data_IF_950901894395
#
_entry.id   IF_950901894395
#
_cell.length_a   1.000
_cell.length_b   1.000
_cell.length_c   1.000
_cell.angle_alpha   90.00
_cell.angle_beta   90.00
_cell.angle_gamma   90.00
#
_symmetry.space_group_name_H-M   'P 1'
#
loop_
_entity.id
_entity.type
_entity.pdbx_description
1 polymer ?
#
# COMPACT_ATOMS: atom_id res chain seq x y z
N UNK A 1 5.35 -2.27 -1.85
CA UNK A 1 6.47 -2.59 -1.54
C UNK A 1 6.87 -2.99 -1.10
N UNK A 2 6.66 -2.31 0.42
CA UNK A 2 6.95 -2.83 1.60
C UNK A 2 6.72 -4.31 1.91
N UNK A 3 5.47 -4.54 1.66
CA UNK A 3 5.12 -6.71 1.79
C UNK A 3 5.83 -7.32 1.08
N UNK A 4 6.52 -6.72 0.12
CA UNK A 4 7.54 -8.09 -0.74
C UNK A 4 8.68 -7.65 0.12
N UNK A 5 9.00 -6.85 0.62
CA UNK A 5 10.46 -6.59 1.21
C UNK A 5 10.56 -7.03 2.24
N UNK A 6 9.63 -7.53 3.20
CA UNK A 6 9.12 -8.18 4.77
C UNK A 6 9.22 -9.40 4.13
N UNK A 7 8.55 -9.88 3.59
CA UNK A 7 8.32 -10.80 2.95
C UNK A 7 9.52 -11.60 2.48
N UNK A 8 10.21 -11.18 1.52
CA UNK A 8 11.75 -11.69 1.26
C UNK A 8 12.47 -11.59 2.06
N UNK A 9 13.24 -10.60 3.07
CA UNK A 9 13.76 -10.73 4.23
C UNK A 9 13.73 -11.40 5.02
N UNK A 10 12.38 -11.88 5.30
CA UNK A 10 12.03 -12.69 6.29
C UNK A 10 12.89 -14.43 5.37
N UNK A 11 12.33 -14.58 4.01
CA UNK A 11 12.48 -15.95 3.84
C UNK A 11 13.87 -15.92 3.33
N UNK A 12 14.92 -14.97 2.78
CA UNK A 12 16.06 -15.11 2.57
C UNK A 12 16.93 -13.42 3.94
N UNK A 13 17.24 -13.68 5.28
CA UNK A 13 17.67 -12.99 6.10
C UNK A 13 18.93 -12.71 5.46
N UNK A 14 19.82 -13.82 5.11
CA UNK A 14 21.14 -13.15 4.76
C UNK A 14 21.50 -12.97 3.24
N UNK A 15 20.80 -12.35 2.80
CA UNK A 15 20.78 -11.87 1.29
C UNK A 15 20.43 -10.28 1.53
N UNK A 16 20.21 -9.61 2.64
CA UNK A 16 19.62 -8.35 3.27
C UNK A 16 20.93 -7.75 4.35
N UNK A 17 21.25 -7.05 4.02
CA UNK A 17 22.36 -6.09 4.22
C UNK A 17 21.62 -5.11 5.37
N UNK A 18 20.93 -4.34 4.74
CA UNK A 18 19.76 -3.36 5.58
C UNK A 18 18.48 -3.16 4.72
N UNK A 19 17.62 -2.64 5.45
CA UNK A 19 16.00 -2.32 4.76
C UNK A 19 15.50 -0.98 5.12
N UNK A 20 15.41 -0.26 3.89
CA UNK A 20 14.65 1.02 3.90
C UNK A 20 13.17 0.97 3.13
N UNK A 21 12.20 0.90 4.13
CA UNK A 21 11.08 0.74 3.83
C UNK A 21 10.02 1.95 4.28
N UNK A 22 8.93 1.89 3.41
CA UNK A 22 7.92 3.46 2.87
C UNK A 22 6.67 2.85 3.48
N UNK A 23 5.54 3.48 3.19
CA UNK A 23 4.27 3.11 3.98
C UNK A 23 3.98 1.70 3.90
N UNK A 24 4.26 1.19 5.11
CA UNK A 24 4.24 -0.04 5.63
C UNK A 24 2.62 -0.39 5.54
N UNK A 25 2.68 -1.58 4.18
CA UNK A 25 1.90 -2.37 4.01
C UNK A 25 2.13 -3.99 4.16
N UNK A 26 1.23 -4.72 5.39
CA UNK A 26 1.50 -5.82 5.70
C UNK A 26 0.15 -6.73 4.98
N UNK A 27 -0.78 -6.09 4.24
CA UNK A 27 -1.79 -7.05 3.79
C UNK A 27 -2.78 -7.63 4.70
N UNK A 28 -2.93 -7.30 6.06
CA UNK A 28 -3.72 -7.74 6.99
C UNK A 28 -5.32 -7.57 6.80
N UNK A 29 -6.43 -8.03 6.77
CA UNK A 29 -7.51 -7.78 6.63
C UNK A 29 -8.15 -6.65 7.33
N UNK A 30 -7.96 -5.69 8.50
CA UNK A 30 -7.84 -4.59 8.61
C UNK A 30 -7.77 -3.57 7.54
N UNK A 31 -6.25 -3.84 7.36
CA UNK A 31 -5.74 -2.68 6.02
C UNK A 31 -6.60 -2.86 5.02
N UNK A 32 -6.83 -4.07 4.18
CA UNK A 32 -7.65 -4.00 2.76
C UNK A 32 -9.56 -3.36 3.39
N UNK A 33 -9.54 -3.59 4.71
CA UNK A 33 -10.97 -3.47 5.20
C UNK A 33 -10.98 -1.58 4.72
N UNK A 34 -9.92 -1.03 5.50
CA UNK A 34 -9.49 0.53 5.68
C UNK A 34 -9.57 0.99 4.37
N UNK A 35 -8.97 0.37 3.32
CA UNK A 35 -8.70 1.34 1.81
C UNK A 35 -10.06 0.76 1.05
N UNK A 36 -10.58 -0.23 0.92
CA UNK A 36 -11.52 -0.36 -0.48
C UNK A 36 -12.52 -1.02 0.37
N UNK A 37 -12.76 -0.77 1.70
CA UNK A 37 -14.73 -1.01 1.87
C UNK A 37 -15.43 0.07 3.00
N UNK A 38 -14.75 0.35 4.26
CA UNK A 38 -14.87 1.40 4.86
C UNK A 38 -13.81 1.90 6.05
N UNK A 39 -13.38 3.01 5.72
CA UNK A 39 -12.33 3.90 6.67
C UNK A 39 -11.75 4.96 5.90
N UNK A 40 -11.32 4.87 5.04
CA UNK A 40 -10.74 5.74 3.90
C UNK A 40 -11.70 6.33 3.16
N UNK A 41 -12.76 5.49 3.17
CA UNK A 41 -14.23 6.49 2.60
C UNK A 41 -14.99 7.50 3.11
N UNK A 42 -14.32 7.26 4.23
CA UNK A 42 -15.04 8.79 5.52
C UNK A 42 -14.58 10.04 5.71
N UNK A 43 -13.38 10.00 5.23
CA UNK A 43 -11.93 11.31 4.21
C UNK A 43 -12.28 11.54 3.12
N UNK A 44 -12.32 10.66 2.13
CA UNK A 44 -13.12 11.65 0.33
C UNK A 44 -13.97 10.61 0.38
N UNK A 45 -14.85 10.88 0.77
CA UNK A 45 -16.97 10.49 0.19
C UNK A 45 -17.03 10.66 -1.00
N UNK A 46 -16.29 11.91 -1.62
CA UNK A 46 -16.96 12.00 -2.77
C UNK A 46 -16.25 11.32 -3.95
N UNK A 47 -14.70 11.53 -3.43
CA UNK A 47 -13.70 10.09 -4.47
C UNK A 47 -14.85 8.99 -4.65
N UNK A 48 -14.83 8.45 -3.18
CA UNK A 48 -15.55 6.73 -2.96
C UNK A 48 -16.53 6.75 -3.48
N UNK A 49 -17.56 7.93 -3.79
CA UNK A 49 -18.88 8.02 -4.35
C UNK A 49 -18.23 7.26 -6.28
N UNK A 50 -17.26 7.79 -6.61
CA UNK A 50 -17.30 7.31 -7.56
C UNK A 50 -16.80 5.74 -7.93
N UNK A 51 -15.33 5.44 -7.14
CA UNK A 51 -15.24 4.47 -6.54
C UNK A 51 -16.48 2.98 -6.58
N UNK A 52 -17.29 3.84 -6.06
CA UNK A 52 -18.68 2.95 -5.94
C UNK A 52 -19.29 2.14 -6.81
N UNK A 53 -19.67 3.37 -8.10
CA UNK A 53 -19.99 3.55 -8.75
C UNK A 53 -20.10 2.33 -9.81
N UNK A 54 -18.96 1.84 -10.48
CA UNK A 54 -19.42 0.33 -11.13
C UNK A 54 -20.10 -0.47 -10.44
N UNK A 55 -20.01 -0.95 -8.87
CA UNK A 55 -20.32 -2.05 -8.35
C UNK A 55 -21.89 -1.28 -7.85
N UNK A 56 -22.78 -2.47 -8.32
CA UNK A 56 -24.30 -3.36 -8.09
C UNK A 56 -24.22 -3.14 -6.23
N UNK A 57 -25.44 -1.83 -5.56
CA UNK A 57 -25.65 -1.63 -4.41
C UNK A 57 -25.44 -3.31 -3.47
N UNK A 58 -26.32 -3.95 -4.03
CA UNK A 58 -26.12 -5.55 -3.63
C UNK A 58 -25.11 -6.01 -3.25
N UNK A 59 -23.95 -5.89 -4.46
CA UNK A 59 -22.72 -6.32 -4.55
C UNK A 59 -21.60 -5.52 -2.84
N UNK A 60 -21.53 -4.14 -2.99
CA UNK A 60 -21.03 -3.57 -2.24
C UNK A 60 -20.63 -3.98 -0.62
N UNK A 61 -21.07 -5.13 0.03
CA UNK A 61 -20.54 -5.65 0.99
C UNK A 61 -19.13 -6.56 1.07
N UNK A 62 -18.93 -6.62 -0.25
CA UNK A 62 -17.28 -6.96 -0.43
C UNK A 62 -17.00 -5.98 -1.45
N UNK A 63 -16.16 -5.33 -1.75
CA UNK A 63 -15.66 -4.05 -2.94
C UNK A 63 -14.87 -4.88 -3.15
N UNK A 64 -13.68 -5.22 -2.64
CA UNK A 64 -12.52 -6.38 -3.11
C UNK A 64 -13.03 -7.27 -4.30
N UNK A 65 -14.22 -8.58 -3.73
CA UNK A 65 -14.59 -9.08 -4.17
C UNK A 65 -14.97 -8.83 -5.34
N UNK A 66 -16.48 -7.99 -5.48
CA UNK A 66 -17.16 -7.57 -6.43
C UNK A 66 -16.59 -6.99 -7.77
N UNK A 67 -14.92 -5.63 -7.31
CA UNK A 67 -14.43 -5.33 -7.99
C UNK A 67 -13.10 -6.73 -9.21
N UNK A 68 -12.90 -7.80 -8.44
CA UNK A 68 -12.05 -8.65 -9.12
C UNK A 68 -12.83 -10.00 -10.19
N UNK A 69 -14.23 -9.86 -10.17
CA UNK A 69 -15.42 -10.74 -10.43
C UNK A 69 -15.19 -9.73 -11.95
N UNK A 70 -15.46 -8.17 -11.87
CA UNK A 70 -15.58 -7.50 -13.38
C UNK A 70 -13.67 -7.06 -14.12
N UNK A 71 -12.91 -7.62 -13.16
CA UNK A 71 -11.33 -7.39 -13.56
C UNK A 71 -11.15 -8.58 -14.46
N UNK A 72 -11.87 -9.59 -13.67
CA UNK A 72 -11.55 -11.36 -14.36
C UNK A 72 -12.51 -11.65 -15.56
N UNK A 73 -13.76 -10.60 -15.61
CA UNK A 73 -14.92 -11.35 -16.43
C UNK A 73 -14.65 -11.13 -17.77
N UNK A 74 -15.38 -11.99 -18.71
CA UNK A 74 -15.26 -11.51 -20.69
C UNK A 74 -15.07 -10.92 -20.90
N UNK A 75 -15.95 -9.62 -20.47
CA UNK A 75 -15.99 -7.72 -21.11
C UNK A 75 -15.48 -7.40 -20.96
N UNK A 76 -14.17 -7.08 -21.84
CA UNK A 76 -13.49 -6.01 -21.76
C UNK A 76 -13.70 -4.58 -21.64
N UNK A 77 -15.22 -4.35 -21.91
CA UNK A 77 -15.42 -2.59 -21.57
C UNK A 77 -15.85 -2.74 -19.88
N UNK A 78 -16.35 -3.48 -19.35
CA UNK A 78 -16.55 -3.67 -17.78
C UNK A 78 -15.24 -3.79 -16.96
N UNK A 79 -14.32 -4.69 -17.73
CA UNK A 79 -12.99 -4.56 -17.30
C UNK A 79 -12.08 -3.18 -17.20
N UNK A 80 -12.40 -2.42 -17.87
CA UNK A 80 -11.68 -1.10 -18.04
C UNK A 80 -12.66 -0.13 -17.44
N UNK A 81 -13.84 -0.22 -17.61
CA UNK A 81 -14.91 0.54 -16.14
C UNK A 81 -14.12 0.54 -15.19
N UNK A 82 -14.17 -0.87 -14.67
CA UNK A 82 -13.76 -1.06 -12.82
C UNK A 82 -12.18 -0.77 -12.76
N UNK A 83 -11.50 -1.25 -13.72
CA UNK A 83 -10.24 -1.17 -13.88
C UNK A 83 -9.89 0.45 -13.56
N UNK A 84 -10.52 1.45 -14.31
CA UNK A 84 -10.25 2.61 -14.39
C UNK A 84 -10.95 3.84 -12.49
N UNK A 85 -11.73 2.94 -12.40
CA UNK A 85 -12.29 3.00 -11.25
C UNK A 85 -11.71 2.96 -9.82
N UNK A 86 -10.89 1.72 -9.95
CA UNK A 86 -10.41 1.34 -9.15
C UNK A 86 -8.92 1.99 -8.99
N UNK A 87 -7.96 2.20 -9.89
CA UNK A 87 -6.96 3.02 -10.32
C UNK A 87 -7.02 4.64 -10.07
N UNK A 88 -8.29 5.08 -10.27
CA UNK A 88 -8.68 6.22 -9.82
C UNK A 88 -8.74 6.53 -8.72
N UNK A 89 -9.63 5.68 -7.41
CA UNK A 89 -9.18 5.92 -6.42
C UNK A 89 -8.10 5.94 -5.76
N UNK A 90 -7.03 5.27 -5.92
CA UNK A 90 -6.04 5.60 -5.41
C UNK A 90 -5.35 6.48 -5.43
N UNK A 91 -5.20 6.40 -7.40
CA UNK A 91 -4.46 7.46 -7.45
C UNK A 91 -4.82 9.17 -6.66
N UNK A 92 -5.94 9.19 -6.34
CA UNK A 92 -6.14 10.55 -5.74
C UNK A 92 -6.15 9.98 -4.32
N UNK A 93 -6.23 9.71 -3.98
CA UNK A 93 -5.66 9.48 -1.88
C UNK A 93 -4.26 9.29 -2.26
N UNK A 94 -2.78 9.09 -2.50
CA UNK A 94 -1.55 8.86 -2.49
C UNK A 94 -1.11 10.01 -1.78
N UNK A 95 -1.59 11.34 -1.76
CA UNK A 95 -1.01 12.46 -1.53
C UNK A 95 -1.48 13.07 -0.39
N UNK A 96 -0.62 14.20 0.21
CA UNK A 96 -1.72 14.49 1.44
C UNK A 96 -2.28 15.67 0.49
N UNK A 97 -1.73 16.29 -0.43
CA UNK A 97 -2.67 17.73 -1.29
C UNK A 97 -3.11 16.57 -2.51
N UNK A 98 -3.75 17.17 -3.06
CA UNK A 98 -4.39 16.48 -4.73
C UNK A 98 -3.47 17.23 -5.44
N UNK A 99 -3.53 15.91 -6.55
CA UNK A 99 -2.32 15.67 -7.75
C UNK A 99 -3.27 15.23 -8.88
N UNK A 100 -3.78 16.53 -9.51
CA UNK A 100 -4.15 15.67 -10.96
C UNK A 100 -3.65 15.42 -12.22
N UNK A 101 -2.42 15.58 -11.82
CA UNK A 101 -1.57 14.89 -12.93
C UNK A 101 -1.05 13.51 -13.02
N UNK A 102 -0.84 13.17 -11.30
CA UNK A 102 -0.97 11.91 -10.85
C UNK A 102 -2.27 11.10 -11.05
N UNK A 103 -3.62 11.53 -10.99
CA UNK A 103 -4.59 10.72 -11.33
C UNK A 103 -5.36 10.84 -12.52
N UNK A 104 -4.48 11.85 -13.47
CA UNK A 104 -4.58 11.62 -15.11
C UNK A 104 -3.62 10.21 -15.64
N UNK A 105 -2.66 10.04 -14.86
CA UNK A 105 -1.43 8.90 -15.05
C UNK A 105 -1.85 7.52 -14.78
N UNK A 106 -3.01 7.43 -13.03
CA UNK A 106 -3.42 6.36 -13.08
C UNK A 106 -4.81 5.82 -14.20
N UNK A 107 -5.39 6.69 -14.50
CA UNK A 107 -6.52 6.53 -15.85
C UNK A 107 -5.82 6.04 -17.25
N UNK A 108 -4.86 6.03 -17.41
CA UNK A 108 -4.59 5.08 -18.48
C UNK A 108 -4.73 4.33 -18.52
N UNK A 109 -5.60 3.56 -19.72
CA UNK A 109 -6.14 2.19 -19.87
C UNK A 109 -5.32 1.45 -19.77
N UNK A 110 -3.95 0.95 -20.75
CA UNK A 110 -3.13 -0.48 -20.00
C UNK A 110 -2.25 0.19 -18.78
N UNK A 111 -2.41 0.80 -18.15
CA UNK A 111 -2.02 0.93 -17.04
C UNK A 111 -3.04 0.74 -15.91
N UNK A 112 -3.82 1.28 -15.96
CA UNK A 112 -5.30 0.76 -14.89
C UNK A 112 -5.69 -0.60 -15.12
N UNK A 113 -5.74 -0.93 -16.21
CA UNK A 113 -5.51 -2.43 -16.41
C UNK A 113 -5.07 -3.43 -15.73
N UNK A 114 -3.85 -3.09 -15.69
CA UNK A 114 -2.40 -4.14 -15.35
C UNK A 114 -2.40 -3.90 -13.71
N UNK A 115 -2.80 -2.55 -13.30
CA UNK A 115 -2.71 -2.23 -11.94
C UNK A 115 -3.86 -2.79 -10.92
N UNK A 116 -4.94 -2.92 -11.40
CA UNK A 116 -6.55 -3.34 -10.88
C UNK A 116 -6.19 -4.77 -10.69
N UNK A 117 -6.11 -5.68 -11.88
CA UNK A 117 -5.74 -6.85 -12.30
C UNK A 117 -5.51 -7.10 -11.25
N UNK A 118 -4.12 -6.97 -11.43
CA UNK A 118 -2.73 -7.70 -10.34
C UNK A 118 -3.05 -7.19 -8.99
N UNK A 119 -3.54 -6.23 -8.65
CA UNK A 119 -3.73 -5.77 -7.07
C UNK A 119 -4.79 -6.52 -6.77
N UNK A 120 -5.87 -6.49 -7.30
CA UNK A 120 -7.21 -7.01 -6.66
C UNK A 120 -6.99 -8.47 -6.73
N UNK A 121 -6.48 -8.87 -7.91
CA UNK A 121 -5.69 -10.30 -7.70
C UNK A 121 -5.06 -10.94 -6.20
N UNK A 122 -4.03 -10.37 -5.51
CA UNK A 122 -3.31 -10.23 -4.21
C UNK A 122 -3.96 -10.77 -3.22
N UNK A 123 -5.24 -9.10 -3.75
CA UNK A 123 -6.01 -9.22 -2.04
C UNK A 123 -7.02 -10.41 -2.12
N UNK A 124 -7.47 -10.30 -2.93
CA UNK A 124 -8.49 -11.53 -3.01
C UNK A 124 -7.77 -13.13 -2.05
N UNK A 125 -6.77 -13.46 -2.38
CA UNK A 125 -5.93 -14.11 -2.57
C UNK A 125 -4.80 -13.75 -1.13
N UNK A 126 -5.55 -12.83 -0.46
CA UNK A 126 -5.08 -12.41 1.04
C UNK A 126 -3.22 -12.59 1.20
N UNK A 127 -3.12 -11.76 0.13
CA UNK A 127 -1.66 -11.72 -0.40
C UNK A 127 -0.71 -13.20 -0.33
N UNK A 128 -1.83 -14.21 -0.82
CA UNK A 128 -1.34 -15.56 -0.61
C UNK A 128 -0.33 -15.80 0.80
N UNK A 129 -0.62 -15.16 1.89
CA UNK A 129 -0.55 -15.49 3.15
C UNK A 129 -1.20 -16.87 3.74
N UNK A 130 -0.57 -17.58 4.47
CA UNK A 130 -1.15 -18.55 5.79
C UNK A 130 -2.19 -18.08 6.69
N UNK A 131 -1.31 -16.94 7.38
CA UNK A 131 -2.06 -16.27 8.00
C UNK A 131 -2.20 -14.58 7.71
N UNK A 132 -3.12 -13.91 8.43
CA UNK A 132 -3.43 -12.49 8.21
C UNK A 132 -2.30 -11.37 8.55
N UNK A 133 -1.78 -11.91 9.98
CA UNK A 133 -0.66 -11.33 10.58
C UNK A 133 1.19 -11.77 10.40
N UNK A 134 0.73 -12.41 9.18
CA UNK A 134 2.18 -13.32 9.10
C UNK A 134 3.31 -12.52 8.52
N UNK A 135 3.52 -11.42 8.65
CA UNK A 135 4.66 -10.69 8.11
C UNK A 135 4.95 -10.11 9.67
N UNK A 136 3.99 -9.26 10.19
CA UNK A 136 4.12 -8.93 11.85
C UNK A 136 4.56 -10.39 12.60
N UNK A 137 4.13 -11.36 12.81
CA UNK A 137 4.39 -12.31 13.63
C UNK A 137 5.87 -12.96 13.19
N UNK A 138 6.74 -12.67 12.03
CA UNK A 138 7.47 -13.34 11.94
C UNK A 138 8.67 -11.71 11.93
N UNK A 139 8.59 -11.01 12.21
CA UNK A 139 9.69 -9.55 12.84
C UNK A 139 10.61 -9.91 13.42
N UNK A 140 10.82 -11.14 14.05
CA UNK A 140 11.80 -11.26 14.94
C UNK A 140 12.88 -12.31 13.80
N UNK A 141 12.23 -12.60 12.31
CA UNK A 141 13.51 -12.81 11.46
C UNK A 141 14.20 -11.27 11.15
N UNK A 142 13.54 -10.10 11.13
CA UNK A 142 14.17 -9.06 10.97
C UNK A 142 14.98 -8.42 11.70
N UNK A 143 15.06 -8.79 13.12
CA UNK A 143 15.86 -8.27 14.31
C UNK A 143 17.34 -7.71 14.25
N UNK A 144 18.26 -8.63 13.41
CA UNK A 144 19.68 -8.34 13.28
C UNK A 144 20.24 -7.76 11.49
N UNK A 145 18.63 -7.39 11.01
CA UNK A 145 18.96 -6.51 9.64
C UNK A 145 18.96 -4.72 10.65
N UNK A 146 19.90 -4.26 9.90
CA UNK A 146 19.38 -3.01 10.15
C UNK A 146 18.47 -2.55 9.30
N UNK A 147 17.13 -1.92 10.17
CA UNK A 147 16.37 -1.06 9.03
C UNK A 147 15.89 0.30 9.56
N UNK A 148 15.25 1.26 8.69
CA UNK A 148 14.75 2.00 8.77
C UNK A 148 13.39 2.46 7.95
N UNK A 149 12.49 3.00 9.05
CA UNK A 149 10.90 3.20 8.18
C UNK A 149 10.56 4.50 8.86
N UNK A 150 10.46 4.83 7.47
CA UNK A 150 9.90 5.71 6.46
C UNK A 150 8.12 6.10 6.49
N UNK A 151 7.65 7.06 7.25
CA UNK A 151 6.17 7.02 6.81
C UNK A 151 5.43 8.34 7.23
N UNK A 152 4.29 8.40 6.61
CA UNK A 152 3.76 9.88 6.50
C UNK A 152 2.56 9.48 7.60
N UNK A 153 2.37 10.65 8.29
CA UNK A 153 1.23 10.94 9.24
C UNK A 153 0.06 10.67 8.87
N UNK A 154 0.07 11.23 7.73
CA UNK A 154 -1.58 11.41 7.07
C UNK A 154 -1.96 10.19 5.98
N UNK A 155 -0.85 9.12 5.94
CA UNK A 155 -1.07 8.18 4.94
C UNK A 155 -2.32 7.16 5.25
N UNK A 156 -3.61 7.75 4.43
CA UNK A 156 -4.71 7.32 4.67
C UNK A 156 -4.84 5.82 3.28
N UNK A 157 -3.68 5.28 2.71
CA UNK A 157 -3.58 3.93 2.14
C UNK A 157 -3.11 3.13 2.92
N UNK A 158 -2.21 3.10 3.80
CA UNK A 158 -1.60 2.14 4.52
C UNK A 158 -1.52 3.06 5.90
N UNK A 159 -2.46 3.06 6.64
CA UNK A 159 -2.34 3.48 7.84
C UNK A 159 -1.14 3.35 8.81
N UNK A 160 -0.73 4.56 9.26
CA UNK A 160 0.56 4.78 10.65
C UNK A 160 0.38 3.93 11.70
N UNK A 161 -0.56 2.72 11.94
CA UNK A 161 -0.89 1.97 12.73
C UNK A 161 -0.17 0.90 12.31
N UNK A 162 -0.13 0.29 10.80
CA UNK A 162 0.54 -0.74 10.50
C UNK A 162 2.52 -0.59 10.91
N UNK A 163 2.98 0.59 10.49
CA UNK A 163 4.89 1.37 10.80
C UNK A 163 4.75 1.02 12.18
N UNK A 164 3.66 1.60 12.86
CA UNK A 164 3.69 1.63 14.58
C UNK A 164 3.55 0.31 14.99
N UNK A 165 2.83 -0.70 14.32
CA UNK A 165 2.76 -2.55 15.17
C UNK A 165 4.27 -3.06 14.16
N UNK A 166 4.84 -2.80 13.36
CA UNK A 166 5.72 -3.28 12.88
C UNK A 166 6.90 -2.83 13.76
N UNK A 167 7.22 -2.02 13.92
CA UNK A 167 8.30 -0.68 14.98
C UNK A 167 8.30 -1.61 16.19
N UNK A 168 6.69 -2.07 16.62
CA UNK A 168 6.81 -2.50 18.27
C UNK A 168 7.36 -4.17 18.08
N UNK A 169 7.00 -4.66 16.77
CA UNK A 169 7.36 -6.70 16.37
C UNK A 169 9.08 -6.39 16.40
N UNK A 170 9.85 -5.22 16.03
CA UNK A 170 10.87 -5.06 15.03
C UNK A 170 11.93 -3.66 15.96
N UNK A 171 12.09 -4.01 17.58
CA UNK A 171 12.40 -2.62 18.08
C UNK A 171 13.65 -1.96 17.68
N UNK A 172 14.70 -2.69 16.77
CA UNK A 172 16.01 -2.38 16.26
C UNK A 172 15.91 -1.11 14.94
N UNK A 173 14.51 -1.83 14.41
CA UNK A 173 14.15 -0.37 13.61
C UNK A 173 13.97 0.68 13.78
N UNK A 174 14.63 1.80 13.05
CA UNK A 174 14.18 3.35 12.99
C UNK A 174 13.05 3.52 12.83
N UNK A 175 11.89 4.45 13.59
CA UNK A 175 10.43 4.60 12.51
C UNK A 175 11.04 6.22 12.60
N UNK A 176 10.69 7.11 11.30
CA UNK A 176 10.57 7.97 10.76
C UNK A 176 9.20 8.82 10.45
N UNK A 177 8.86 9.33 11.06
CA UNK A 177 7.02 9.82 11.11
C UNK A 177 7.07 11.30 10.45
N UNK A 178 6.49 11.35 9.28
CA UNK A 178 6.89 12.45 8.47
C UNK A 178 5.69 13.56 8.99
N UNK A 179 5.65 14.37 10.03
CA UNK A 179 4.49 14.87 10.27
C UNK A 179 2.79 15.55 9.31
N UNK A 180 3.67 16.02 8.30
CA UNK A 180 3.05 16.46 7.31
C UNK A 180 3.13 16.02 5.67
N UNK A 181 3.03 14.73 5.26
CA UNK A 181 2.90 13.83 4.09
C UNK A 181 1.82 12.82 4.02
N UNK A 182 1.36 12.64 3.00
CA UNK A 182 0.63 11.43 2.92
C UNK A 182 1.41 10.09 2.46
N UNK A 183 0.92 8.99 1.64
CA UNK A 183 1.36 8.07 1.31
C UNK A 183 2.63 7.99 0.31
N UNK A 184 2.98 9.00 -1.05
CA UNK A 184 3.03 9.00 -1.94
C UNK A 184 4.85 9.60 -1.48
N UNK A 185 5.50 8.44 -2.27
CA UNK A 185 7.44 8.50 -2.34
C UNK A 185 7.60 9.89 -2.38
N UNK A 186 6.73 10.81 -3.17
CA UNK A 186 7.87 12.05 -3.40
C UNK A 186 6.92 13.30 -2.83
N UNK A 187 6.33 12.84 -1.88
CA UNK A 187 6.24 13.99 -0.89
C UNK A 187 7.28 14.55 -0.25
N UNK A 188 7.27 15.83 -0.10
CA UNK A 188 8.84 16.19 0.03
C UNK A 188 9.56 15.74 1.14
N UNK A 189 8.86 15.18 2.50
CA UNK A 189 9.49 14.89 3.49
C UNK A 189 9.78 13.33 3.50
N UNK A 190 9.23 12.92 2.86
CA UNK A 190 8.92 11.29 2.94
C UNK A 190 10.53 10.87 2.07
N UNK A 191 10.92 11.92 0.73
CA UNK A 191 12.00 12.00 -0.17
C UNK A 191 13.12 12.29 0.71
N UNK A 192 12.86 12.98 1.42
CA UNK A 192 13.94 13.80 2.80
C UNK A 192 14.48 12.59 3.17
N UNK A 193 13.99 11.88 3.88
CA UNK A 193 14.30 10.88 5.15
C UNK A 193 14.73 9.42 3.87
N UNK A 194 14.40 8.91 3.03
CA UNK A 194 14.63 8.11 2.21
C UNK A 194 15.77 8.42 1.38
N UNK A 195 16.24 9.22 0.88
CA UNK A 195 17.72 9.88 0.81
C UNK A 195 18.60 10.10 1.88
N UNK A 196 18.11 10.46 2.80
CA UNK A 196 19.02 10.55 4.13
C UNK A 196 19.57 9.00 4.48
N UNK A 197 17.94 7.99 4.95
CA UNK A 197 18.37 6.89 4.95
C UNK A 197 19.06 6.31 3.97
N UNK A 198 19.10 6.63 2.78
CA UNK A 198 20.08 5.78 1.74
C UNK A 198 21.48 6.54 1.90
N UNK A 199 21.91 7.86 1.89
CA UNK A 199 23.07 8.08 2.19
C UNK A 199 23.77 7.67 3.37
N UNK A 200 22.84 6.79 4.64
CA UNK A 200 23.31 6.83 6.17
C UNK A 200 23.96 5.46 5.78
N UNK A 201 23.49 4.48 5.06
CA UNK A 201 23.57 2.74 5.06
C UNK A 201 24.52 2.91 3.78
N UNK A 202 24.65 3.97 2.72
CA UNK A 202 26.61 3.63 1.85
C UNK A 202 27.46 4.34 2.56
N UNK A 203 27.12 5.52 3.74
CA UNK A 203 28.01 5.73 4.33
C UNK A 203 28.79 4.65 4.93
N UNK A 204 28.02 3.24 5.62
CA UNK A 204 28.39 2.49 6.61
C UNK A 204 28.85 1.79 5.23
N UNK A 205 29.24 1.18 4.86
CA UNK A 205 29.84 0.34 3.37
C UNK A 205 31.38 0.93 3.42
N UNK A 206 32.22 0.45 4.53
CA UNK A 206 33.42 0.55 4.55
C UNK A 206 34.11 -0.29 6.07
#
# INVERSE_FOLDING_TARGET
GSTLALAYAQAHPERVSELILRGIFMLRRAELHWFYQEGCSWIFPDAFEAYQKPIPPEERGDMIAAYHRRLTGPDPAVQLEAARAWSVWEGTTLSLLHDPERVSRFSVDAYALAFARIEAHYFVNKGFFKQDDQLLRHAERLRHIPGIIVHGRYDVVTPLRSAWDLRQAWPEAELRIVPDAGHAMTEAGIIHEIVEAAERFAARGD
#
